data_IF_363043060521
#
_entry.id   IF_363043060521
#
_cell.length_a   1.000
_cell.length_b   1.000
_cell.length_c   1.000
_cell.angle_alpha   90.00
_cell.angle_beta   90.00
_cell.angle_gamma   90.00
#
_symmetry.space_group_name_H-M   'P 1'
#
loop_
_entity.id
_entity.type
_entity.pdbx_description
1 polymer ?
#
# COMPACT_ATOMS: atom_id res chain seq x y z
N UNK A 1 12.20 5.91 21.96
CA UNK A 1 12.91 6.14 20.63
C UNK A 1 12.11 7.15 19.93
N UNK A 2 12.65 8.58 19.35
CA UNK A 2 11.43 9.41 18.85
C UNK A 2 10.91 8.91 17.71
N UNK A 3 9.62 8.64 17.58
CA UNK A 3 8.88 8.30 16.21
C UNK A 3 9.01 9.50 15.57
N UNK A 4 9.78 9.86 14.61
CA UNK A 4 9.18 10.77 13.79
C UNK A 4 8.41 10.61 12.79
N UNK A 5 7.32 11.01 12.92
CA UNK A 5 6.09 10.79 11.45
C UNK A 5 6.91 11.19 10.41
N UNK A 6 6.85 10.23 9.91
CA UNK A 6 7.34 10.38 8.10
C UNK A 6 6.26 11.35 7.54
N UNK A 7 6.12 12.68 7.87
CA UNK A 7 5.41 13.40 6.67
C UNK A 7 5.96 13.13 4.95
N UNK A 8 5.40 12.98 4.46
CA UNK A 8 5.98 13.02 3.25
C UNK A 8 5.93 14.44 2.47
N UNK A 9 7.27 14.02 1.74
CA UNK A 9 7.60 15.24 1.05
C UNK A 9 6.51 16.12 0.46
N UNK A 10 5.58 15.05 -0.11
CA UNK A 10 4.18 15.32 -1.22
C UNK A 10 2.88 15.87 -0.65
N UNK A 11 2.84 15.35 0.77
CA UNK A 11 1.54 15.84 1.44
C UNK A 11 2.57 17.12 2.17
N UNK A 12 3.18 17.31 2.57
CA UNK A 12 3.77 18.78 3.18
C UNK A 12 3.72 19.72 1.73
N UNK A 13 4.11 19.45 0.75
CA UNK A 13 3.93 20.39 -0.20
C UNK A 13 2.31 20.48 -0.62
N UNK A 14 1.34 19.22 -1.05
CA UNK A 14 0.53 19.86 -0.94
C UNK A 14 -0.41 20.57 0.04
N UNK A 15 0.24 20.40 1.50
CA UNK A 15 -0.64 21.43 2.72
C UNK A 15 -0.02 22.55 2.05
N UNK A 16 1.15 22.90 1.71
CA UNK A 16 1.81 24.45 1.42
C UNK A 16 0.77 25.23 0.80
N UNK A 17 0.56 24.43 -0.40
CA UNK A 17 -0.06 24.86 -1.35
C UNK A 17 -1.05 25.03 -0.75
N UNK A 18 -2.37 23.90 -0.78
CA UNK A 18 -3.38 25.04 0.41
C UNK A 18 -3.75 25.28 0.97
N UNK A 19 -2.60 25.92 1.85
CA UNK A 19 -2.57 27.12 2.73
C UNK A 19 -2.45 28.25 1.99
N UNK A 20 -1.63 28.14 1.01
CA UNK A 20 -1.47 29.67 0.15
C UNK A 20 -2.81 30.24 -0.47
N UNK A 21 -4.03 28.82 -1.18
CA UNK A 21 -4.79 29.12 -1.80
C UNK A 21 -5.90 29.51 -1.22
N UNK A 22 -5.96 29.22 0.29
CA UNK A 22 -6.77 29.99 1.48
C UNK A 22 -6.32 30.67 1.75
N UNK A 23 -5.47 31.19 2.14
CA UNK A 23 -4.76 32.75 2.62
C UNK A 23 -5.36 33.25 1.45
N UNK A 24 -4.67 33.52 0.10
CA UNK A 24 -5.22 33.93 -0.99
C UNK A 24 -6.90 34.27 -1.20
N UNK A 25 -7.84 33.57 -0.85
CA UNK A 25 -9.51 33.40 -0.61
C UNK A 25 -9.68 33.87 0.80
N UNK A 26 -8.76 33.95 1.62
CA UNK A 26 -9.07 34.92 3.13
C UNK A 26 -8.68 36.26 2.89
N UNK A 27 -8.31 36.49 1.59
CA UNK A 27 -7.56 37.58 1.53
C UNK A 27 -6.46 38.43 1.70
N UNK A 28 -5.74 37.23 2.84
CA UNK A 28 -4.13 37.58 3.33
C UNK A 28 -2.92 37.39 2.22
N UNK A 29 -3.05 38.67 1.31
CA UNK A 29 -1.89 38.11 0.56
C UNK A 29 -0.09 37.81 0.31
N UNK A 30 -0.13 38.84 1.62
CA UNK A 30 1.33 39.05 2.24
C UNK A 30 1.81 37.38 2.59
N UNK A 31 0.75 37.07 3.30
CA UNK A 31 1.32 35.30 3.82
C UNK A 31 1.26 34.39 2.58
N UNK A 32 0.37 34.63 1.80
CA UNK A 32 0.70 33.85 0.55
C UNK A 32 1.91 34.10 -0.13
N UNK A 33 2.12 35.32 -0.58
CA UNK A 33 3.50 36.05 -0.99
C UNK A 33 4.76 35.48 -0.03
N UNK A 34 4.38 35.20 1.01
CA UNK A 34 5.65 34.89 1.93
C UNK A 34 6.09 33.35 1.78
N UNK A 35 4.52 32.41 1.32
CA UNK A 35 4.73 31.19 0.95
C UNK A 35 5.60 30.54 0.02
N UNK A 36 5.46 31.66 -1.33
CA UNK A 36 5.83 31.77 -2.75
C UNK A 36 7.18 31.07 -2.70
N UNK A 37 8.09 31.59 -1.94
CA UNK A 37 9.80 30.70 -1.98
C UNK A 37 9.98 29.35 -1.02
N UNK A 38 8.85 28.91 -0.55
CA UNK A 38 8.90 27.75 0.50
C UNK A 38 8.07 26.57 -0.50
N UNK A 39 7.09 27.24 -1.13
CA UNK A 39 6.48 26.49 -2.04
C UNK A 39 7.31 25.92 -3.66
N UNK A 40 7.94 26.96 -3.83
CA UNK A 40 8.91 26.55 -4.54
C UNK A 40 10.10 25.53 -4.93
N UNK A 41 10.65 26.30 -3.15
CA UNK A 41 11.68 25.20 -3.30
C UNK A 41 11.35 23.54 -2.72
N UNK A 42 10.10 23.61 -1.94
CA UNK A 42 9.48 22.19 -2.12
C UNK A 42 9.37 21.60 -3.11
N UNK A 43 8.76 22.50 -4.76
CA UNK A 43 8.29 21.76 -5.61
C UNK A 43 9.48 21.03 -6.21
N UNK A 44 10.54 21.88 -5.67
CA UNK A 44 12.28 21.15 -6.56
C UNK A 44 12.42 20.61 -5.62
N UNK A 45 12.49 20.46 -4.86
CA UNK A 45 13.09 19.00 -3.82
C UNK A 45 12.04 17.84 -4.15
N UNK A 46 10.46 18.24 -4.15
CA UNK A 46 9.97 16.71 -5.02
C UNK A 46 10.36 16.08 -6.38
N UNK A 47 10.65 17.55 -7.53
CA UNK A 47 10.67 17.05 -8.25
C UNK A 47 12.46 15.98 -8.37
N UNK A 48 13.35 16.93 -7.46
CA UNK A 48 14.50 16.00 -7.18
C UNK A 48 14.17 14.58 -6.69
N UNK A 49 13.62 14.24 -6.04
CA UNK A 49 13.02 13.25 -5.17
C UNK A 49 12.11 12.35 -6.02
N UNK A 50 11.88 12.60 -7.39
CA UNK A 50 11.15 11.87 -8.20
C UNK A 50 12.17 11.72 -9.45
N UNK A 51 13.03 12.92 -9.51
CA UNK A 51 14.00 12.66 -10.51
C UNK A 51 15.12 11.23 -9.95
N UNK A 52 15.44 11.22 -9.18
CA UNK A 52 16.51 10.19 -8.32
C UNK A 52 16.08 8.80 -8.47
N UNK A 53 13.92 8.92 -8.18
CA UNK A 53 13.50 7.82 -8.76
C UNK A 53 13.37 7.72 -10.06
N UNK A 54 13.42 8.18 -10.88
CA UNK A 54 13.51 8.20 -12.53
C UNK A 54 14.63 8.01 -13.29
N UNK A 55 15.68 8.40 -12.33
CA UNK A 55 17.11 7.68 -13.20
C UNK A 55 17.63 6.68 -13.05
N UNK A 56 16.66 5.53 -12.56
CA UNK A 56 16.84 4.60 -12.48
C UNK A 56 16.22 3.68 -13.97
N UNK A 57 16.65 3.53 -15.64
CA UNK A 57 16.22 2.84 -16.52
C UNK A 57 17.16 3.34 -17.83
N UNK A 58 18.17 2.75 -18.21
CA UNK A 58 19.05 2.16 -17.89
C UNK A 58 20.20 2.54 -18.86
N UNK A 59 21.20 3.01 -18.20
CA UNK A 59 22.67 3.21 -19.70
C UNK A 59 23.54 1.31 -19.32
N UNK A 60 23.19 1.07 -20.58
CA UNK A 60 24.05 0.09 -20.89
C UNK A 60 25.55 -0.20 -20.40
N UNK A 61 25.59 -0.74 -19.21
CA UNK A 61 26.91 -1.23 -18.81
C UNK A 61 26.85 -2.19 -17.42
N UNK A 62 27.35 -3.69 -18.11
CA UNK A 62 26.95 -4.71 -17.34
C UNK A 62 27.38 -4.79 -16.07
N UNK A 63 27.29 -3.99 -15.06
CA UNK A 63 27.80 -3.76 -13.84
C UNK A 63 27.77 -5.55 -13.38
N UNK A 64 29.25 -6.30 -13.28
CA UNK A 64 29.05 -7.69 -12.64
C UNK A 64 28.51 -7.60 -11.39
N UNK A 65 27.72 -7.93 -10.58
CA UNK A 65 26.92 -7.31 -9.07
C UNK A 65 25.52 -8.11 -9.33
N UNK A 66 24.71 -8.33 -7.95
CA UNK A 66 23.74 -8.95 -8.26
C UNK A 66 22.33 -8.28 -8.42
N UNK A 67 22.76 -6.83 -9.10
CA UNK A 67 21.46 -6.29 -9.64
C UNK A 67 21.19 -6.84 -11.09
N UNK A 68 22.11 -7.63 -11.91
CA UNK A 68 22.36 -7.87 -13.09
C UNK A 68 21.52 -9.15 -13.47
N UNK A 69 21.37 -9.83 -12.32
CA UNK A 69 21.03 -11.80 -12.28
C UNK A 69 19.63 -11.27 -12.88
N UNK A 70 19.88 -12.44 -13.78
CA UNK A 70 17.97 -12.75 -14.67
C UNK A 70 17.16 -13.10 -13.54
N UNK A 71 17.26 -13.61 -12.64
CA UNK A 71 16.61 -13.78 -11.13
C UNK A 71 15.73 -12.03 -10.51
N UNK A 72 16.67 -11.43 -10.45
CA UNK A 72 16.40 -9.93 -9.91
C UNK A 72 15.69 -9.42 -10.73
N UNK A 73 16.19 -9.39 -11.91
CA UNK A 73 15.43 -8.82 -13.16
C UNK A 73 13.95 -9.48 -13.54
N UNK A 74 13.48 -10.53 -12.85
CA UNK A 74 12.24 -11.10 -13.19
C UNK A 74 11.70 -10.83 -12.04
N UNK A 75 12.09 -10.69 -10.49
CA UNK A 75 10.97 -10.42 -9.77
C UNK A 75 11.08 -9.03 -9.70
N UNK A 76 11.66 -7.92 -10.31
CA UNK A 76 11.70 -6.53 -10.27
C UNK A 76 9.87 -6.44 -11.48
N UNK A 77 9.99 -7.39 -12.54
CA UNK A 77 9.44 -7.16 -13.30
C UNK A 77 8.25 -7.52 -13.12
N UNK A 78 7.91 -8.83 -11.56
CA UNK A 78 7.01 -9.22 -10.87
C UNK A 78 6.30 -8.08 -10.30
N UNK A 79 7.58 -7.52 -10.00
CA UNK A 79 6.94 -6.43 -8.82
C UNK A 79 6.34 -4.80 -9.58
N UNK A 80 6.34 -4.41 -10.93
CA UNK A 80 6.40 -3.68 -11.85
C UNK A 80 4.75 -3.40 -12.12
N UNK A 81 4.76 -4.95 -12.63
CA UNK A 81 3.39 -5.48 -13.26
C UNK A 81 2.32 -5.47 -11.85
N UNK A 82 2.62 -5.63 -10.70
CA UNK A 82 2.31 -5.28 -9.05
C UNK A 82 0.96 -3.88 -9.61
N UNK A 83 -0.60 -4.13 -9.89
CA UNK A 83 -0.98 -2.67 -10.21
C UNK A 83 -1.35 -1.83 -8.93
N UNK A 84 -1.24 -0.82 -9.26
CA UNK A 84 -0.91 0.30 -8.12
C UNK A 84 -2.48 0.93 -7.55
N UNK A 85 -3.30 -0.69 -7.40
CA UNK A 85 -4.62 -0.77 -6.50
C UNK A 85 -3.95 -0.85 -4.94
N UNK A 86 -2.79 -1.82 -5.22
CA UNK A 86 -2.66 -2.35 -3.57
C UNK A 86 -1.65 -1.55 -2.85
N UNK A 87 -2.23 -0.80 -2.01
CA UNK A 87 -1.48 -0.02 -1.22
C UNK A 87 -0.28 -0.92 -0.77
N UNK A 88 0.58 -0.27 -0.05
CA UNK A 88 1.66 -0.81 0.60
C UNK A 88 1.56 -1.53 1.59
N UNK A 89 1.48 -3.07 1.84
CA UNK A 89 0.97 -3.54 2.75
C UNK A 89 1.34 -2.88 4.39
N UNK A 90 0.44 -2.63 5.20
CA UNK A 90 0.52 -2.63 6.29
C UNK A 90 1.14 -3.95 6.82
N UNK A 91 1.93 -3.97 7.96
CA UNK A 91 1.98 -4.92 8.53
C UNK A 91 1.36 -5.63 8.98
N UNK A 92 0.01 -5.30 9.51
CA UNK A 92 -1.40 -5.96 8.77
C UNK A 92 -1.74 -6.76 7.99
N UNK A 93 -0.80 -7.88 7.89
CA UNK A 93 -1.45 -8.77 6.73
C UNK A 93 -2.96 -8.11 5.68
N UNK A 94 -2.43 -8.16 4.62
CA UNK A 94 -3.88 -8.18 3.48
C UNK A 94 -4.86 -8.50 4.10
N UNK A 95 -6.41 -8.20 4.60
CA UNK A 95 -7.37 -8.49 4.68
C UNK A 95 -7.68 -9.37 3.61
N UNK A 96 -7.56 -9.86 2.53
CA UNK A 96 -7.89 -11.08 1.40
C UNK A 96 -7.10 -12.11 2.62
N UNK A 97 -5.23 -12.06 2.64
CA UNK A 97 -5.00 -13.03 3.00
C UNK A 97 -4.90 -13.65 4.62
N UNK A 98 -5.23 -12.39 5.48
CA UNK A 98 -6.08 -13.02 6.28
C UNK A 98 -7.24 -14.14 6.11
N UNK A 99 -8.20 -13.55 5.26
CA UNK A 99 -9.44 -14.41 5.33
C UNK A 99 -9.32 -15.73 4.63
N UNK A 100 -8.22 -15.57 3.87
CA UNK A 100 -7.53 -17.03 3.32
C UNK A 100 -7.03 -17.91 4.24
N UNK A 101 -6.01 -17.51 5.42
CA UNK A 101 -5.92 -18.14 6.63
C UNK A 101 -6.88 -18.59 7.31
N UNK A 102 -8.02 -17.77 8.06
CA UNK A 102 -9.33 -18.04 8.33
C UNK A 102 -9.96 -19.37 7.53
N UNK A 103 -10.05 -18.89 6.33
CA UNK A 103 -10.53 -20.70 5.28
C UNK A 103 -9.93 -21.50 5.83
N UNK A 104 -8.27 -21.83 5.89
CA UNK A 104 -7.40 -22.98 6.03
C UNK A 104 -7.33 -23.20 7.14
N UNK A 105 -7.79 -22.74 8.02
CA UNK A 105 -7.73 -23.08 9.70
C UNK A 105 -9.04 -23.48 9.85
N UNK A 106 -10.07 -23.03 9.72
CA UNK A 106 -11.38 -23.76 9.36
C UNK A 106 -11.33 -24.69 8.67
N UNK A 107 -10.79 -25.46 7.94
CA UNK A 107 -10.60 -26.46 7.11
C UNK A 107 -9.95 -27.22 7.91
N UNK A 108 -8.86 -27.08 8.28
CA UNK A 108 -7.90 -27.66 9.65
C UNK A 108 -8.94 -28.06 10.63
N UNK A 109 -9.92 -27.93 11.01
CA UNK A 109 -11.08 -28.33 12.15
C UNK A 109 -10.90 -27.35 13.34
N UNK A 110 -9.70 -26.41 13.16
CA UNK A 110 -9.47 -25.27 13.58
C UNK A 110 -10.72 -24.72 14.65
N UNK A 111 -11.06 -24.38 16.15
CA UNK A 111 -12.21 -23.80 16.69
C UNK A 111 -12.33 -22.20 16.29
N UNK A 112 -13.53 -21.82 15.72
CA UNK A 112 -13.68 -20.23 15.45
C UNK A 112 -13.11 -19.92 16.62
N UNK A 113 -13.00 -20.15 18.09
CA UNK A 113 -12.36 -19.45 18.82
C UNK A 113 -11.11 -19.42 19.05
N UNK A 114 -10.03 -20.34 18.86
CA UNK A 114 -9.00 -20.56 18.97
C UNK A 114 -8.53 -19.32 17.04
N UNK A 115 -9.29 -20.04 16.24
CA UNK A 115 -8.81 -18.72 14.77
C UNK A 115 -8.93 -17.34 15.65
N UNK A 116 -9.67 -17.05 16.17
CA UNK A 116 -9.88 -15.33 16.70
C UNK A 116 -8.84 -15.10 17.64
N UNK A 117 -8.50 -15.64 18.61
CA UNK A 117 -7.13 -15.73 19.56
C UNK A 117 -6.33 -15.74 18.80
N UNK A 118 -5.39 -16.46 17.67
CA UNK A 118 -4.56 -16.41 16.74
C UNK A 118 -4.41 -15.65 16.33
N UNK A 119 -5.60 -15.35 15.36
CA UNK A 119 -5.37 -13.96 14.55
C UNK A 119 -5.94 -12.19 15.30
N UNK A 120 -6.09 -12.42 16.41
CA UNK A 120 -6.57 -11.49 17.36
C UNK A 120 -7.80 -10.65 16.85
N UNK A 121 -8.27 -11.09 16.61
CA UNK A 121 -9.84 -10.94 16.11
C UNK A 121 -11.13 -11.24 16.93
N UNK A 122 -12.11 -10.89 16.70
CA UNK A 122 -13.45 -11.33 17.49
C UNK A 122 -14.32 -12.81 16.67
N UNK A 123 -14.74 -13.20 17.95
CA UNK A 123 -15.39 -14.56 17.19
C UNK A 123 -16.66 -14.43 15.93
N UNK A 124 -17.14 -13.18 16.20
CA UNK A 124 -18.54 -12.83 15.03
C UNK A 124 -17.64 -12.16 14.06
N UNK A 125 -16.42 -12.00 14.16
CA UNK A 125 -15.61 -11.44 12.47
C UNK A 125 -15.14 -12.73 11.82
N UNK A 126 -14.80 -13.95 12.31
CA UNK A 126 -14.34 -15.18 11.79
C UNK A 126 -15.92 -15.72 11.57
N UNK A 127 -16.82 -15.65 11.98
CA UNK A 127 -17.92 -16.14 11.76
C UNK A 127 -18.80 -15.19 10.24
N UNK A 128 -18.40 -14.15 10.22
CA UNK A 128 -18.62 -13.34 9.15
C UNK A 128 -17.87 -14.04 7.64
N UNK A 129 -16.61 -13.96 7.69
CA UNK A 129 -15.59 -14.09 7.22
C UNK A 129 -16.01 -15.30 6.30
N UNK A 130 -16.07 -16.65 6.90
CA UNK A 130 -16.50 -17.60 7.09
C UNK A 130 -17.75 -17.75 6.32
N UNK A 131 -19.02 -17.13 6.28
CA UNK A 131 -20.43 -16.82 6.12
C UNK A 131 -20.30 -16.73 4.23
N UNK A 132 -19.28 -15.43 4.24
CA UNK A 132 -18.63 -14.54 3.16
C UNK A 132 -17.93 -15.57 2.31
N UNK A 133 -17.40 -16.23 2.53
CA UNK A 133 -16.43 -17.83 1.67
C UNK A 133 -17.44 -18.57 1.04
N UNK A 134 -18.36 -19.19 2.41
CA UNK A 134 -19.55 -20.19 1.73
C UNK A 134 -20.31 -19.62 0.51
N UNK A 135 -20.56 -18.38 0.50
CA UNK A 135 -21.83 -17.55 -0.30
C UNK A 135 -21.18 -17.28 -1.54
N UNK A 136 -19.28 -17.25 -1.38
CA UNK A 136 -18.68 -16.88 -2.70
C UNK A 136 -18.34 -18.49 -3.43
N UNK A 137 -18.42 -20.00 -3.11
CA UNK A 137 -18.01 -21.15 -3.04
C UNK A 137 -19.46 -21.57 -3.72
N UNK A 138 -20.29 -21.07 -4.84
CA UNK A 138 -21.46 -21.94 -5.10
C UNK A 138 -21.11 -22.95 -6.06
N UNK A 139 -20.00 -23.64 -6.12
CA UNK A 139 -19.46 -24.16 -7.17
C UNK A 139 -18.89 -25.70 -6.65
N UNK A 140 -19.86 -26.90 -6.40
CA UNK A 140 -19.03 -28.18 -5.83
C UNK A 140 -19.75 -29.28 -5.29
N UNK A 141 -21.13 -28.93 -5.31
CA UNK A 141 -21.84 -30.41 -4.77
C UNK A 141 -23.03 -30.15 -5.42
N UNK A 142 -23.41 -30.90 -6.61
CA UNK A 142 -24.34 -31.00 -7.44
C UNK A 142 -24.30 -32.07 -8.41
N UNK A 143 -24.50 -33.25 -7.40
CA UNK A 143 -24.22 -34.37 -7.93
C UNK A 143 -25.31 -34.50 -9.49
N UNK A 144 -24.60 -35.04 -10.35
CA UNK A 144 -25.39 -35.50 -11.57
C UNK A 144 -26.30 -36.93 -11.50
N UNK A 145 -27.00 -36.44 -11.10
CA UNK A 145 -28.03 -37.51 -11.40
C UNK A 145 -28.23 -37.99 -13.13
N UNK A 146 -27.37 -39.74 -13.50
CA UNK A 146 -27.85 -40.08 -14.66
C UNK A 146 -27.86 -41.56 -13.81
#
# INVERSE_FOLDING_TARGET
MSNIPRVSLEDTYTLLQLMRETALMKGRQAQAEKLNPVTEQMRTLVENSRKTDQAAVPLSQPSAGILGQADFQQLLEVSRNRPMTQPPGSPAGDPTERNRMIAAMASAQMSEVDIARQLGMTREEVRLVLSVQQRSNPAGNGGYVR
#
